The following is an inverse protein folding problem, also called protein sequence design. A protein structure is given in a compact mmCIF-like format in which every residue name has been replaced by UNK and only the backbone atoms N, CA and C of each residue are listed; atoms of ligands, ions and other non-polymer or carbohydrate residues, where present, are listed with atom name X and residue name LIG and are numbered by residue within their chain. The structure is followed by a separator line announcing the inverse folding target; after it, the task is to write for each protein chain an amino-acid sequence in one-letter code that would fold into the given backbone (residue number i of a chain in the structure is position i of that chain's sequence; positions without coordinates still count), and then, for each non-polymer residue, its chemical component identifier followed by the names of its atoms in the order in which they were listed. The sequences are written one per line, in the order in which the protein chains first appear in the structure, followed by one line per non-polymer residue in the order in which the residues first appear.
data_IF_559444522952
#
_entry.id   IF_559444522952
#
_cell.length_a   1.000
_cell.length_b   1.000
_cell.length_c   1.000
_cell.angle_alpha   90.00
_cell.angle_beta   90.00
_cell.angle_gamma   90.00
#
_symmetry.space_group_name_H-M   'P 1'
#
loop_
_entity.id
_entity.type
_entity.pdbx_description
1 polymer ?
#
# COMPACT_ATOMS: atom_id res chain seq x y z
N UNK A 1 -0.23 1.16 4.30
CA UNK A 1 0.31 1.41 5.63
C UNK A 1 0.63 2.74 5.46
N UNK A 2 1.75 3.44 4.71
CA UNK A 2 1.84 4.48 4.24
C UNK A 2 0.47 5.61 4.58
N UNK A 3 -0.32 4.59 3.57
CA UNK A 3 -1.39 5.60 2.82
C UNK A 3 -2.41 6.03 4.20
N UNK A 4 -2.65 4.63 5.09
CA UNK A 4 -3.83 4.55 6.36
C UNK A 4 -2.82 5.60 7.52
N UNK A 5 -1.53 5.34 7.43
CA UNK A 5 -0.89 6.39 8.53
C UNK A 5 -1.18 7.84 8.15
N UNK A 6 -1.03 8.29 6.75
CA UNK A 6 -1.65 10.19 6.46
C UNK A 6 -2.90 9.74 6.68
N UNK A 7 -4.21 9.20 6.03
CA UNK A 7 -5.14 8.96 6.63
C UNK A 7 -5.45 9.80 8.18
N UNK A 8 -4.51 8.99 9.15
CA UNK A 8 -4.64 9.15 10.21
C UNK A 8 -4.37 10.59 10.80
N UNK A 9 -3.07 11.35 10.52
CA UNK A 9 -2.62 12.05 10.47
C UNK A 9 -3.25 13.02 9.80
N UNK A 10 -2.95 13.44 9.16
CA UNK A 10 -3.69 14.50 7.50
C UNK A 10 -5.19 14.41 7.30
N UNK A 11 -5.95 13.28 7.52
CA UNK A 11 -6.94 12.99 6.82
C UNK A 11 -7.29 12.36 5.46
N UNK A 12 -7.69 12.17 4.80
CA UNK A 12 -8.02 11.70 3.37
C UNK A 12 -9.51 12.61 2.52
N UNK A 13 -8.40 13.63 1.88
CA UNK A 13 -9.21 14.23 1.17
C UNK A 13 -9.56 13.55 -0.02
N UNK A 14 -10.67 12.72 0.06
CA UNK A 14 -11.12 11.37 -0.98
C UNK A 14 -12.31 11.70 -1.29
N UNK A 15 -13.14 11.86 -2.81
CA UNK A 15 -14.12 11.83 -2.74
C UNK A 15 -14.88 10.83 -2.93
N UNK A 16 -16.44 10.14 -1.98
CA UNK A 16 -16.82 9.01 -1.70
C UNK A 16 -16.45 8.20 -3.30
N UNK A 17 -16.50 6.60 -2.86
CA UNK A 17 -16.69 5.84 -3.86
C UNK A 17 -17.93 6.47 -4.65
N UNK A 18 -17.50 6.61 -5.87
CA UNK A 18 -18.92 6.75 -6.84
C UNK A 18 -18.62 5.08 -7.91
N UNK A 19 -19.28 4.13 -7.62
CA UNK A 19 -19.51 2.87 -8.48
C UNK A 19 -19.51 2.98 -10.04
N UNK A 20 -20.58 4.47 -10.44
CA UNK A 20 -21.06 4.46 -11.77
C UNK A 20 -19.92 5.57 -12.66
N UNK A 21 -19.13 6.46 -11.87
CA UNK A 21 -18.21 7.44 -11.98
C UNK A 21 -17.09 6.50 -12.79
N UNK A 22 -16.32 5.51 -11.62
CA UNK A 22 -15.49 4.27 -11.95
C UNK A 22 -15.58 3.43 -13.43
N UNK A 23 -16.57 2.67 -13.20
CA UNK A 23 -17.13 2.12 -14.19
C UNK A 23 -17.02 3.20 -15.40
N UNK A 24 -17.65 4.30 -15.74
CA UNK A 24 -17.58 5.09 -17.09
C UNK A 24 -15.63 4.92 -17.41
N UNK A 25 -15.33 5.36 -17.08
CA UNK A 25 -13.52 6.05 -16.81
C UNK A 25 -12.80 4.58 -16.99
N UNK A 26 -12.94 3.67 -16.02
CA UNK A 26 -12.85 2.14 -16.38
C UNK A 26 -13.05 1.98 -18.04
N UNK A 27 -14.35 1.85 -18.16
CA UNK A 27 -14.35 1.65 -19.44
C UNK A 27 -13.94 2.42 -20.71
N UNK A 28 -13.79 3.24 -20.45
CA UNK A 28 -13.01 4.42 -21.14
C UNK A 28 -11.55 3.85 -21.81
N UNK A 29 -10.93 3.42 -20.38
CA UNK A 29 -9.60 2.66 -20.23
C UNK A 29 -9.27 1.57 -20.91
N UNK A 30 -10.20 0.51 -21.36
CA UNK A 30 -10.63 -0.54 -21.54
C UNK A 30 -10.40 -0.20 -23.24
N UNK A 31 -11.28 0.53 -23.50
CA UNK A 31 -11.73 1.03 -25.21
C UNK A 31 -10.67 1.49 -25.69
N UNK A 32 -10.11 2.73 -25.26
CA UNK A 32 -9.36 3.65 -25.78
C UNK A 32 -8.00 3.80 -24.96
N UNK A 33 -7.29 3.33 -23.97
CA UNK A 33 -6.25 3.15 -23.55
C UNK A 33 -5.86 4.47 -22.43
N UNK A 34 -4.76 4.48 -22.27
CA UNK A 34 -4.18 5.19 -21.12
C UNK A 34 -4.45 6.72 -21.81
N UNK A 35 -4.00 7.09 -23.18
CA UNK A 35 -3.89 8.55 -23.78
C UNK A 35 -5.20 9.02 -23.27
N UNK A 36 -6.54 8.16 -23.64
CA UNK A 36 -7.95 8.66 -23.17
C UNK A 36 -8.26 9.53 -21.65
N UNK A 37 -8.00 8.22 -21.28
CA UNK A 37 -7.76 9.02 -19.94
C UNK A 37 -7.23 10.41 -19.52
N UNK A 38 -5.93 10.15 -20.33
CA UNK A 38 -4.85 11.54 -20.21
C UNK A 38 -5.77 13.02 -20.62
N UNK A 39 -5.78 12.89 -22.11
CA UNK A 39 -6.71 13.94 -22.90
C UNK A 39 -7.89 14.23 -21.73
N UNK A 40 -8.93 13.24 -21.51
CA UNK A 40 -10.40 13.55 -20.40
C UNK A 40 -9.69 14.37 -19.07
N UNK A 41 -8.63 14.39 -18.69
CA UNK A 41 -8.19 14.60 -17.64
C UNK A 41 -7.62 16.31 -17.33
N UNK A 42 -6.46 16.47 -18.65
CA UNK A 42 -6.15 17.36 -19.49
C UNK A 42 -7.44 18.69 -19.61
N UNK A 43 -8.63 17.85 -20.24
CA UNK A 43 -9.30 18.37 -20.88
C UNK A 43 -10.05 19.75 -19.65
N UNK A 44 -10.40 18.80 -18.54
CA UNK A 44 -11.23 19.08 -17.23
C UNK A 44 -10.81 20.07 -16.29
N UNK A 45 -9.01 19.86 -16.41
CA UNK A 45 -8.46 20.04 -15.26
C UNK A 45 -7.05 20.48 -15.86
N UNK A 46 -6.53 21.79 -16.17
CA UNK A 46 -5.48 22.33 -16.48
C UNK A 46 -4.57 22.11 -15.26
N UNK A 47 -3.08 21.75 -15.81
CA UNK A 47 -2.13 21.13 -15.37
C UNK A 47 -2.21 19.93 -14.40
N UNK A 48 -2.85 19.16 -14.51
CA UNK A 48 -3.61 18.24 -13.85
C UNK A 48 -2.54 16.87 -14.15
N UNK A 49 -1.90 17.13 -15.11
CA UNK A 49 -1.21 15.54 -15.52
C UNK A 49 0.47 15.84 -15.01
N UNK A 50 0.35 17.23 -14.99
CA UNK A 50 1.89 17.86 -14.25
C UNK A 50 1.98 17.54 -12.84
N UNK A 51 0.50 18.01 -11.79
CA UNK A 51 0.53 17.83 -11.25
C UNK A 51 0.78 15.82 -9.92
N UNK A 52 0.19 15.32 -11.53
CA UNK A 52 0.06 13.60 -10.64
C UNK A 52 1.28 13.31 -10.73
N UNK A 53 1.86 12.24 -9.45
CA UNK A 53 3.08 11.94 -9.26
C UNK A 53 3.09 10.80 -10.14
N UNK A 54 2.55 10.03 -10.85
CA UNK A 54 2.76 9.72 -12.02
C UNK A 54 1.29 9.03 -12.81
N UNK A 55 1.44 10.20 -13.96
CA UNK A 55 0.58 10.36 -15.08
C UNK A 55 0.35 9.07 -15.63
N UNK A 56 1.20 7.87 -15.86
CA UNK A 56 1.21 6.57 -16.88
C UNK A 56 0.66 5.83 -15.72
N UNK A 57 -0.39 5.93 -14.45
CA UNK A 57 -0.84 4.74 -13.67
C UNK A 57 -1.85 5.11 -14.03
N UNK A 58 -3.23 4.13 -14.70
CA UNK A 58 -4.66 4.43 -15.18
C UNK A 58 -5.53 4.51 -13.51
N UNK A 59 -4.88 4.10 -13.17
CA UNK A 59 -5.84 4.04 -11.18
C UNK A 59 -5.19 5.44 -10.64
N UNK A 60 -4.31 6.16 -10.99
CA UNK A 60 -4.40 7.21 -10.42
C UNK A 60 -5.12 7.83 -11.33
N UNK A 61 -5.22 8.00 -12.93
CA UNK A 61 -5.86 9.05 -13.57
C UNK A 61 -7.47 9.08 -13.35
N UNK A 62 -7.80 7.42 -12.84
CA UNK A 62 -9.51 7.17 -12.81
C UNK A 62 -9.68 8.17 -11.25
N UNK A 63 -8.96 7.83 -10.63
CA UNK A 63 -9.34 8.60 -9.20
C UNK A 63 -9.21 10.12 -9.51
N UNK A 64 -8.24 10.42 -10.27
CA UNK A 64 -8.28 11.93 -10.18
C UNK A 64 -10.09 12.35 -11.51
N UNK A 65 -10.29 12.02 -12.06
CA UNK A 65 -11.69 12.01 -12.71
C UNK A 65 -12.42 11.70 -12.05
N UNK A 66 -12.41 10.58 -10.86
CA UNK A 66 -13.60 10.39 -10.38
C UNK A 66 -13.65 11.31 -8.83
N UNK A 67 -12.71 12.15 -8.33
CA UNK A 67 -12.82 13.39 -8.08
C UNK A 67 -13.40 14.81 -8.28
N UNK A 68 -12.78 15.02 -9.71
CA UNK A 68 -13.64 15.97 -10.40
C UNK A 68 -14.88 15.96 -10.76
N UNK A 69 -15.51 14.51 -11.07
CA UNK A 69 -16.70 14.38 -10.76
C UNK A 69 -17.70 14.60 -10.08
N UNK A 70 -17.12 14.16 -8.65
CA UNK A 70 -17.77 14.37 -7.29
C UNK A 70 -17.73 16.07 -6.85
N UNK A 71 -16.37 16.59 -6.65
CA UNK A 71 -16.12 17.68 -6.34
C UNK A 71 -16.18 19.47 -7.53
N UNK A 72 -15.88 18.53 -8.61
CA UNK A 72 -15.56 20.12 -9.38
C UNK A 72 -14.03 20.43 -9.84
N UNK A 73 -13.02 19.65 -8.80
CA UNK A 73 -11.83 20.17 -8.82
C UNK A 73 -10.89 18.75 -8.53
N UNK A 74 -9.63 18.94 -8.36
CA UNK A 74 -8.78 17.80 -7.58
C UNK A 74 -8.57 17.63 -6.47
N UNK A 75 -8.14 17.03 -5.87
CA UNK A 75 -7.67 16.65 -4.23
C UNK A 75 -6.55 17.65 -4.14
N UNK A 76 -6.34 18.28 -3.08
CA UNK A 76 -5.58 19.25 -2.50
C UNK A 76 -4.23 18.24 -2.73
N UNK A 77 -3.06 18.61 -3.25
CA UNK A 77 -1.68 17.75 -2.97
C UNK A 77 -1.63 17.40 -1.38
N UNK A 78 -1.34 16.56 -1.06
CA UNK A 78 -1.29 16.57 0.35
C UNK A 78 0.24 16.86 1.18
N UNK A 79 -0.37 18.37 1.10
CA UNK A 79 1.08 19.37 1.65
C UNK A 79 1.32 18.33 3.00
N UNK A 80 2.82 18.11 3.50
CA UNK A 80 2.97 17.42 4.33
C UNK A 80 2.57 18.70 5.73
N UNK A 81 1.56 17.95 6.29
CA UNK A 81 1.50 19.00 7.48
C UNK A 81 2.45 18.80 8.43
N UNK A 82 3.15 19.65 8.83
CA UNK A 82 4.95 19.34 9.60
C UNK A 82 3.59 18.45 10.90
N UNK A 83 4.28 17.59 10.92
CA UNK A 83 3.29 16.82 11.92
C UNK A 83 4.03 17.20 13.00
N UNK A 84 3.36 17.41 14.07
CA UNK A 84 3.27 18.71 15.38
C UNK A 84 4.39 17.49 16.47
N UNK A 85 4.69 16.06 15.99
CA UNK A 85 5.47 15.09 16.43
C UNK A 85 6.20 13.78 15.53
N UNK A 86 7.29 13.83 15.41
CA UNK A 86 7.40 12.75 14.30
C UNK A 86 6.86 11.36 14.90
N UNK A 87 6.98 10.30 13.61
CA UNK A 87 6.53 8.97 13.84
C UNK A 87 7.97 7.99 14.23
N UNK A 88 7.56 7.34 15.19
CA UNK A 88 8.69 6.42 15.99
C UNK A 88 8.85 5.34 14.98
N UNK A 89 9.97 4.80 13.58
CA UNK A 89 9.87 3.61 12.99
C UNK A 89 10.90 3.02 13.52
N UNK A 90 10.34 1.78 13.60
CA UNK A 90 11.41 0.46 13.68
C UNK A 90 11.73 0.04 12.40
N UNK A 91 13.11 -0.45 12.03
CA UNK A 91 14.39 -0.51 11.15
C UNK A 91 15.31 -1.85 12.03
N UNK A 92 14.73 -2.97 11.01
CA UNK A 92 15.58 -3.97 11.05
C UNK A 92 16.84 -3.67 9.83
N UNK A 93 18.11 -4.70 10.42
CA UNK A 93 19.16 -4.57 9.35
C UNK A 93 18.73 -5.23 8.26
N UNK A 94 18.96 -5.17 7.47
CA UNK A 94 18.37 -5.40 5.62
C UNK A 94 18.19 -6.71 5.53
N UNK A 95 19.30 -7.21 6.11
CA UNK A 95 19.48 -8.89 5.68
C UNK A 95 19.29 -9.64 6.77
N UNK A 96 18.75 -8.81 8.46
CA UNK A 96 18.22 -9.95 9.26
C UNK A 96 16.24 -9.58 8.36
N UNK A 97 15.74 -8.15 8.17
CA UNK A 97 14.62 -8.89 7.64
C UNK A 97 14.61 -9.37 6.59
N UNK A 98 15.50 -9.55 5.74
CA UNK A 98 15.37 -10.42 4.24
C UNK A 98 15.38 -12.05 4.78
N UNK A 99 15.74 -12.18 5.68
CA UNK A 99 16.12 -13.56 6.27
C UNK A 99 14.53 -14.17 6.92
N UNK A 100 14.03 -12.67 8.03
CA UNK A 100 12.82 -13.38 8.76
C UNK A 100 11.45 -13.49 7.69
N UNK A 101 11.61 -12.64 6.65
CA UNK A 101 10.85 -12.79 5.41
C UNK A 101 10.89 -13.93 4.74
N UNK A 102 12.36 -14.62 4.32
CA UNK A 102 11.86 -16.10 4.09
C UNK A 102 11.62 -17.26 5.23
N UNK A 103 11.73 -16.98 6.46
CA UNK A 103 11.69 -17.47 7.24
C UNK A 103 9.81 -17.41 7.52
N UNK A 104 9.66 -16.43 7.52
CA UNK A 104 7.80 -16.45 7.39
C UNK A 104 7.23 -17.02 6.24
N UNK A 105 7.73 -16.83 4.88
CA UNK A 105 6.93 -17.32 4.01
C UNK A 105 7.11 -18.90 4.33
N UNK A 106 8.58 -19.65 4.64
CA UNK A 106 7.77 -21.02 4.76
C UNK A 106 6.93 -21.02 5.70
N UNK A 107 7.02 -20.61 6.63
CA UNK A 107 5.88 -21.02 8.29
C UNK A 107 4.32 -20.40 7.73
N UNK A 108 4.08 -19.71 7.09
CA UNK A 108 2.80 -19.74 6.07
C UNK A 108 2.63 -21.11 5.52
N UNK A 109 3.46 -21.35 4.84
CA UNK A 109 3.01 -22.92 3.62
C UNK A 109 2.84 -23.82 4.65
N UNK A 110 3.96 -23.69 5.90
CA UNK A 110 3.95 -25.02 6.63
C UNK A 110 2.54 -25.10 7.63
N UNK A 111 1.87 -23.79 7.72
CA UNK A 111 0.69 -23.17 8.69
C UNK A 111 -0.36 -23.84 7.67
N UNK A 112 -0.76 -23.82 6.53
CA UNK A 112 -1.74 -24.59 5.32
C UNK A 112 -2.13 -23.23 4.74
N UNK A 113 -1.34 -22.41 4.04
CA UNK A 113 -1.40 -21.10 3.09
C UNK A 113 -2.32 -21.61 1.89
N UNK A 114 -1.87 -22.87 1.40
CA UNK A 114 -2.58 -23.17 -0.17
C UNK A 114 -4.05 -24.04 0.47
N UNK A 115 -3.71 -24.94 1.33
CA UNK A 115 -5.61 -25.20 1.80
C UNK A 115 -6.52 -23.69 2.10
N UNK A 116 -5.89 -22.60 2.89
CA UNK A 116 -6.79 -21.70 2.88
C UNK A 116 -6.99 -21.00 1.79
N UNK A 117 -6.24 -20.51 0.78
CA UNK A 117 -6.85 -20.15 -0.38
C UNK A 117 -7.57 -20.83 -1.25
N UNK A 118 -7.35 -22.23 -1.30
CA UNK A 118 -8.29 -23.28 -1.90
C UNK A 118 -9.96 -23.03 -1.39
N UNK A 119 -9.75 -23.31 0.32
CA UNK A 119 -11.63 -22.96 0.77
C UNK A 119 -11.48 -21.44 0.69
N UNK A 120 -11.15 -20.68 0.42
CA UNK A 120 -11.13 -19.22 0.14
C UNK A 120 -11.86 -18.96 -1.13
N UNK A 121 -11.03 -20.21 -2.30
CA UNK A 121 -11.55 -20.14 -4.03
C UNK A 121 -12.81 -21.03 -3.66
N UNK A 122 -13.25 -21.97 -3.39
CA UNK A 122 -14.02 -22.77 -3.20
C UNK A 122 -15.37 -22.02 -2.36
N UNK A 123 -15.39 -21.17 -1.26
CA UNK A 123 -16.55 -20.25 -0.77
C UNK A 123 -16.56 -18.95 -1.78
N UNK A 124 -15.76 -18.26 -2.44
CA UNK A 124 -15.37 -17.36 -2.89
C UNK A 124 -15.43 -17.35 -4.46
N UNK A 125 -16.05 -17.90 -5.46
CA UNK A 125 -15.78 -17.84 -7.15
C UNK A 125 -15.42 -16.49 -7.30
N UNK A 126 -15.80 -15.36 -7.36
CA UNK A 126 -15.41 -14.32 -8.06
C UNK A 126 -14.68 -12.81 -6.33
N UNK A 127 -13.44 -12.86 -6.50
CA UNK A 127 -12.26 -12.40 -5.66
C UNK A 127 -12.41 -10.55 -6.31
N UNK A 128 -12.52 -10.24 -5.23
CA UNK A 128 -12.22 -8.56 -5.44
C UNK A 128 -11.02 -8.22 -6.22
N UNK A 129 -10.51 -7.70 -7.07
CA UNK A 129 -8.88 -7.48 -7.59
C UNK A 129 -8.27 -7.19 -6.47
N UNK A 130 -8.88 -6.64 -5.35
CA UNK A 130 -7.90 -6.10 -4.50
C UNK A 130 -6.96 -7.56 -3.55
N UNK A 131 -7.96 -8.41 -3.80
CA UNK A 131 -8.01 -9.99 -2.64
C UNK A 131 -7.17 -10.20 -4.10
N UNK A 132 -7.48 -11.00 -4.90
CA UNK A 132 -6.88 -11.57 -5.91
C UNK A 132 -5.26 -11.18 -6.16
N UNK A 133 -5.03 -10.18 -5.73
CA UNK A 133 -3.60 -9.20 -5.95
C UNK A 133 -2.87 -9.48 -4.92
N UNK A 134 -3.09 -9.61 -3.69
CA UNK A 134 -2.40 -10.03 -2.52
C UNK A 134 -1.72 -10.85 -2.43
N UNK A 135 -0.11 -10.34 -1.69
CA UNK A 135 0.92 -10.84 -2.03
C UNK A 135 1.01 -12.46 -1.03
N UNK A 136 0.88 -13.51 -1.50
CA UNK A 136 0.96 -14.58 -1.16
C UNK A 136 -0.56 -15.30 -1.43
N UNK A 137 -1.29 -14.53 -2.11
CA UNK A 137 -2.74 -15.25 -2.39
C UNK A 137 -2.56 -15.16 -3.73
N UNK A 138 -2.31 -14.62 -4.30
CA UNK A 138 -1.67 -14.57 -6.13
C UNK A 138 -1.29 -15.50 -6.76
N UNK A 139 0.14 -15.72 -5.84
CA UNK A 139 0.83 -16.82 -6.27
C UNK A 139 0.37 -17.93 -5.79
N UNK A 140 -0.18 -18.06 -5.02
CA UNK A 140 -0.72 -19.99 -4.38
C UNK A 140 -2.14 -19.95 -5.08
N UNK A 141 -2.90 -18.88 -5.64
CA UNK A 141 -3.48 -18.77 -6.79
C UNK A 141 -2.87 -19.83 -8.10
N UNK A 142 -1.80 -19.13 -8.39
CA UNK A 142 -1.08 -19.34 -9.34
C UNK A 142 -0.60 -20.76 -9.15
N UNK A 143 -0.30 -21.17 -8.03
CA UNK A 143 0.15 -22.65 -7.95
C UNK A 143 -0.67 -23.70 -7.76
N UNK A 144 -2.24 -23.29 -7.28
CA UNK A 144 -3.36 -24.37 -7.43
C UNK A 144 -3.60 -24.45 -9.00
N UNK A 145 -3.68 -23.48 -10.01
CA UNK A 145 -4.17 -23.27 -11.88
C UNK A 145 -2.82 -23.94 -12.11
N UNK A 146 -1.98 -24.78 -11.49
CA UNK A 146 -0.62 -25.46 -11.78
C UNK A 146 0.27 -24.63 -12.77
N UNK A 147 0.22 -23.18 -12.93
CA UNK A 147 1.35 -22.11 -13.27
C UNK A 147 2.78 -22.00 -13.10
N UNK A 148 2.51 -22.38 -11.41
CA UNK A 148 3.79 -22.55 -10.40
C UNK A 148 3.95 -23.67 -9.69
N UNK A 149 4.93 -24.18 -9.49
CA UNK A 149 5.70 -25.01 -8.57
C UNK A 149 5.31 -24.35 -7.13
N UNK A 150 5.18 -24.96 -6.03
CA UNK A 150 5.23 -24.66 -4.61
C UNK A 150 6.68 -24.15 -4.32
N UNK A 151 7.88 -24.10 -4.68
CA UNK A 151 8.68 -23.38 -4.54
C UNK A 151 8.79 -22.19 -5.52
N UNK A 152 8.83 -22.41 -6.60
CA UNK A 152 8.47 -20.84 -7.68
C UNK A 152 7.37 -20.45 -6.79
N UNK A 153 6.72 -20.36 -6.13
CA UNK A 153 5.21 -19.84 -5.45
C UNK A 153 5.93 -18.93 -4.12
N UNK A 154 6.44 -19.68 -3.30
CA UNK A 154 6.87 -19.34 -2.08
C UNK A 154 8.16 -18.09 -2.33
N UNK A 155 9.09 -18.54 -3.57
CA UNK A 155 10.21 -17.76 -4.10
C UNK A 155 9.54 -16.03 -4.21
N UNK A 156 8.38 -16.16 -4.92
CA UNK A 156 7.86 -14.93 -5.66
C UNK A 156 7.15 -14.20 -4.39
N UNK A 157 6.33 -14.59 -3.43
CA UNK A 157 6.04 -14.32 -2.28
C UNK A 157 7.57 -13.72 -1.39
N UNK A 158 8.64 -14.38 -1.22
CA UNK A 158 9.30 -13.52 -0.86
C UNK A 158 9.86 -12.25 -1.35
N UNK A 159 10.20 -12.37 -2.97
CA UNK A 159 10.68 -11.24 -3.54
C UNK A 159 9.57 -10.16 -3.46
N UNK A 160 8.30 -10.16 -3.95
CA UNK A 160 7.23 -9.53 -3.66
C UNK A 160 7.10 -8.80 -2.38
N UNK A 161 7.51 -9.50 -0.97
CA UNK A 161 7.63 -8.75 -0.05
C UNK A 161 9.19 -8.48 0.33
N UNK A 162 9.92 -8.05 -0.13
CA UNK A 162 10.85 -7.38 0.04
C UNK A 162 10.79 -6.57 -0.86
N UNK A 163 10.37 -6.42 -1.63
CA UNK A 163 9.82 -5.16 -2.53
C UNK A 163 9.13 -4.00 -1.78
N UNK A 164 8.12 -4.58 -1.46
CA UNK A 164 7.27 -4.20 -0.56
C UNK A 164 7.66 -3.54 0.77
N UNK A 165 8.85 -4.32 1.60
CA UNK A 165 9.60 -3.89 2.63
C UNK A 165 10.35 -2.11 2.00
N UNK A 166 10.38 -2.58 1.00
CA UNK A 166 11.66 -1.57 0.51
C UNK A 166 10.75 -0.43 0.00
N UNK A 167 9.52 -0.48 -0.60
CA UNK A 167 8.56 0.88 -0.82
C UNK A 167 8.44 1.59 0.56
N UNK A 168 8.10 0.51 1.54
CA UNK A 168 7.44 0.81 2.63
C UNK A 168 8.52 1.84 3.32
N UNK A 169 9.80 1.25 3.18
CA UNK A 169 10.78 2.49 3.69
C UNK A 169 11.28 3.68 2.85
N UNK A 170 11.28 3.67 1.98
CA UNK A 170 11.42 4.47 0.83
C UNK A 170 9.73 5.49 1.09
N UNK A 171 8.91 5.32 1.39
CA UNK A 171 7.55 5.86 1.57
C UNK A 171 7.89 6.55 2.96
N UNK A 172 8.34 5.92 4.19
CA UNK A 172 8.47 6.71 5.30
C UNK A 172 9.59 8.04 5.24
N UNK A 173 10.92 7.46 4.46
CA UNK A 173 11.89 8.65 4.33
C UNK A 173 11.79 9.58 3.83
N UNK A 174 10.38 10.06 2.65
CA UNK A 174 10.15 10.72 2.21
C UNK A 174 9.25 11.43 2.46
N UNK A 175 8.10 10.72 2.76
CA UNK A 175 6.27 11.21 3.02
C UNK A 175 5.86 11.38 4.72
N UNK A 176 7.15 11.38 5.45
CA UNK A 176 6.95 11.11 6.79
C UNK A 176 8.21 11.95 7.78
N UNK A 177 7.93 12.45 8.72
CA UNK A 177 8.63 12.74 9.54
C UNK A 177 9.00 11.40 10.71
N UNK A 178 10.38 10.64 10.15
CA UNK A 178 10.47 10.30 10.93
C UNK A 178 11.67 10.03 11.42
N UNK A 179 11.73 9.47 12.90
CA UNK A 179 12.70 9.29 13.96
C UNK A 179 12.89 7.00 14.16
N UNK A 180 13.84 7.16 13.12
CA UNK A 180 14.22 5.91 13.05
C UNK A 180 14.73 4.85 14.51
N UNK A 181 14.22 4.07 14.67
CA UNK A 181 14.85 3.18 15.86
C UNK A 181 15.09 2.27 14.84
N UNK A 182 16.90 1.67 15.02
CA UNK A 182 17.40 0.60 14.85
C UNK A 182 16.95 -0.54 15.64
N UNK A 183 16.38 -1.97 14.95
CA UNK A 183 16.37 -2.91 16.23
C UNK A 183 17.24 -3.85 15.79
N UNK A 184 17.21 -4.44 16.63
CA UNK A 184 17.56 -6.39 16.06
C UNK A 184 16.66 -7.23 16.40
N UNK A 185 16.99 -8.42 15.83
CA UNK A 185 15.52 -9.11 15.51
C UNK A 185 15.33 -10.03 16.49
N UNK A 186 16.35 -10.24 17.47
CA UNK A 186 16.46 -10.93 19.09
C UNK A 186 16.33 -10.18 20.49
N UNK A 187 16.29 -8.40 19.98
CA UNK A 187 15.96 -7.27 21.04
C UNK A 187 14.20 -7.96 21.85
N UNK A 188 14.70 -7.75 22.93
CA UNK A 188 13.48 -8.03 23.68
C UNK A 188 11.98 -6.92 23.13
N UNK A 189 10.69 -7.27 22.96
CA UNK A 189 9.37 -6.05 22.74
C UNK A 189 9.88 -5.09 23.62
N UNK A 190 9.95 -5.28 24.97
CA UNK A 190 9.70 -4.69 26.03
C UNK A 190 10.60 -3.31 26.01
N UNK A 191 12.12 -4.24 25.59
CA UNK A 191 12.82 -3.13 25.31
C UNK A 191 12.99 -2.21 24.16
N UNK A 192 12.35 -2.54 23.18
CA UNK A 192 12.15 -1.86 22.11
C UNK A 192 11.01 -0.72 22.67
N UNK A 193 9.46 -1.30 23.01
CA UNK A 193 8.47 -0.71 23.44
C UNK A 193 8.73 0.62 24.39
N UNK A 194 10.34 0.28 25.43
CA UNK A 194 10.84 1.45 25.94
C UNK A 194 11.52 2.83 25.61
N UNK A 195 12.10 2.62 24.07
CA UNK A 195 12.71 2.76 23.43
C UNK A 195 11.40 3.99 22.62
N UNK A 196 10.60 3.10 22.13
CA UNK A 196 9.47 4.46 21.52
C UNK A 196 8.69 4.93 22.39
N UNK A 197 8.57 4.52 23.52
CA UNK A 197 8.22 5.70 25.03
C UNK A 197 9.04 6.82 24.75
N UNK A 198 10.04 6.65 24.76
CA UNK A 198 11.21 7.58 25.75
C UNK A 198 11.17 8.63 24.30
N UNK A 199 10.87 7.86 22.71
CA UNK A 199 10.89 8.77 21.57
C UNK A 199 9.55 9.94 22.06
N UNK A 200 8.36 8.89 22.21
CA UNK A 200 7.28 9.70 22.70
C UNK A 200 7.21 10.78 23.59
N UNK A 201 8.05 10.41 24.51
CA UNK A 201 8.49 11.72 25.83
C UNK A 201 9.15 12.39 25.69
N UNK A 202 10.20 12.17 24.43
CA UNK A 202 10.92 13.79 23.70
C UNK A 202 10.07 14.53 23.16
N UNK A 203 9.19 13.93 22.31
CA UNK A 203 8.60 14.45 20.78
C UNK A 203 7.17 14.91 21.28
N UNK A 204 6.36 13.87 22.07
CA UNK A 204 5.02 13.53 21.86
C UNK A 204 4.51 12.21 21.14
N UNK A 205 3.66 11.97 21.75
CA UNK A 205 3.01 10.54 20.41
C UNK A 205 2.24 11.68 19.12
N UNK A 206 2.70 10.96 18.28
CA UNK A 206 2.19 11.64 16.94
C UNK A 206 0.47 11.45 17.03
N UNK A 207 0.13 12.86 16.76
CA UNK A 207 -1.58 12.97 16.99
C UNK A 207 -1.79 12.69 15.89
N UNK A 208 -3.17 12.20 15.83
CA UNK A 208 -3.95 11.40 15.18
C UNK A 208 -5.30 12.17 15.15
N UNK A 209 -6.01 12.47 13.92
CA UNK A 209 -7.16 13.04 13.42
C UNK A 209 -8.07 12.08 14.41
N UNK A 210 -9.26 12.76 15.25
CA UNK A 210 -10.53 11.75 15.79
C UNK A 210 -11.06 11.68 14.69
N UNK A 211 -11.72 10.55 14.56
CA UNK A 211 -13.11 10.57 13.38
C UNK A 211 -13.82 11.81 13.34
#
# INVERSE_FOLDING_TARGET
TGLYLKALTDGLDGAPADPASRARWQALFEREGLSALQRALAERASGALEALADPSNPRRLIRALEHLDAHGRLPEQWKSRTAAAPIAVLRLPREQLHARIARRVAKMFDQGLVDEVRSLRQAYPAWSPTASQGIGYAEVCALLDGALTTREAAERIVVRTRQLAKRQETWFRHQAQAVWLEVDENEPPDAVARRVLETWRKHGPTPVLSP
#
